data_IF_533845779112
#
_entry.id   IF_533845779112
#
_cell.length_a   1.000
_cell.length_b   1.000
_cell.length_c   1.000
_cell.angle_alpha   90.00
_cell.angle_beta   90.00
_cell.angle_gamma   90.00
#
_symmetry.space_group_name_H-M   'P 1'
#
loop_
_entity.id
_entity.type
_entity.pdbx_description
1 polymer ?
#
# COMPACT_ATOMS: atom_id res chain seq x y z
N UNK A 1 7.54 -11.07 -9.08
CA UNK A 1 8.21 -9.73 -9.59
C UNK A 1 8.04 -8.96 -8.92
N UNK A 2 6.31 -7.99 -8.94
CA UNK A 2 6.15 -6.69 -8.64
C UNK A 2 6.61 -6.66 -6.85
N UNK A 3 6.36 -7.70 -6.29
CA UNK A 3 6.57 -7.61 -4.11
C UNK A 3 8.17 -6.97 -4.33
N UNK A 4 8.99 -7.66 -4.89
CA UNK A 4 10.49 -7.63 -4.66
C UNK A 4 11.11 -6.62 -5.24
N UNK A 5 10.44 -5.79 -6.45
CA UNK A 5 11.02 -5.00 -7.23
C UNK A 5 9.80 -3.21 -7.72
N UNK A 6 8.69 -3.68 -6.89
CA UNK A 6 7.52 -2.42 -6.69
C UNK A 6 7.12 -2.05 -5.67
N UNK A 7 6.91 -3.11 -4.22
CA UNK A 7 6.64 -3.09 -3.69
C UNK A 7 7.57 -3.50 -1.71
N UNK A 8 8.77 -4.07 -2.16
CA UNK A 8 9.57 -4.22 -1.28
C UNK A 8 10.10 -2.87 -0.85
N UNK A 9 10.61 -2.78 1.03
CA UNK A 9 10.76 -1.67 1.61
C UNK A 9 12.43 -0.84 0.95
N UNK A 10 12.99 -2.28 0.26
CA UNK A 10 14.37 -1.82 -0.46
C UNK A 10 14.19 -1.44 -1.78
N UNK A 11 13.22 -1.78 -2.62
CA UNK A 11 13.16 -1.76 -3.80
C UNK A 11 13.50 -0.44 -4.53
N UNK A 12 13.62 0.11 -4.17
CA UNK A 12 13.84 1.77 -4.46
C UNK A 12 14.95 2.17 -3.71
N UNK A 13 16.30 1.72 -3.27
CA UNK A 13 17.35 1.95 -3.00
C UNK A 13 18.33 3.01 -4.13
N UNK A 14 18.33 4.30 -3.95
CA UNK A 14 19.52 5.16 -4.55
C UNK A 14 20.25 5.92 -4.43
N UNK A 15 21.60 5.93 -4.91
CA UNK A 15 22.91 6.44 -4.91
C UNK A 15 22.54 7.63 -4.21
N UNK A 16 23.05 8.34 -2.90
CA UNK A 16 23.12 10.42 -2.44
C UNK A 16 23.07 10.65 -3.88
N UNK A 17 24.40 10.16 -4.63
CA UNK A 17 24.87 11.24 -5.76
C UNK A 17 24.40 11.09 -6.94
N UNK A 18 23.30 10.31 -6.95
CA UNK A 18 22.14 10.20 -7.69
C UNK A 18 20.74 11.52 -7.23
N UNK A 19 20.67 11.55 -6.58
CA UNK A 19 19.23 12.35 -5.46
C UNK A 19 19.84 13.40 -5.59
N UNK A 20 21.40 13.88 -5.61
CA UNK A 20 21.82 15.50 -5.47
C UNK A 20 21.61 16.03 -7.08
N UNK A 21 21.86 15.19 -8.12
CA UNK A 21 21.71 15.38 -9.26
C UNK A 21 20.04 15.23 -10.23
N UNK A 22 19.48 15.12 -9.45
CA UNK A 22 17.89 15.22 -9.92
C UNK A 22 17.06 16.28 -9.36
N UNK A 23 17.54 17.26 -8.38
CA UNK A 23 17.87 18.56 -8.37
C UNK A 23 17.42 19.46 -9.22
N UNK A 24 16.67 20.42 -9.65
CA UNK A 24 17.02 21.00 -10.82
C UNK A 24 18.26 22.29 -10.83
N UNK A 25 18.41 22.64 -11.99
CA UNK A 25 20.55 22.86 -12.43
C UNK A 25 20.16 24.66 -11.85
N UNK A 26 21.34 24.72 -10.55
CA UNK A 26 21.11 26.14 -10.24
C UNK A 26 22.37 27.10 -11.05
N UNK A 27 22.13 26.70 -12.15
CA UNK A 27 22.97 27.24 -13.30
C UNK A 27 22.30 28.63 -13.92
N UNK A 28 22.18 30.21 -13.62
CA UNK A 28 21.39 30.80 -14.47
C UNK A 28 22.46 31.24 -14.97
N UNK A 29 21.71 31.98 -16.45
CA UNK A 29 22.91 32.31 -17.55
C UNK A 29 21.21 33.08 -18.62
N UNK A 30 21.90 34.04 -19.39
CA UNK A 30 21.06 35.11 -20.58
C UNK A 30 19.80 33.73 -20.85
N UNK A 31 19.64 32.84 -21.17
CA UNK A 31 18.97 31.98 -21.53
C UNK A 31 17.96 30.90 -20.27
N UNK A 32 18.52 30.64 -19.28
CA UNK A 32 17.87 30.21 -18.17
C UNK A 32 17.31 31.07 -17.03
N UNK A 33 16.09 31.09 -16.81
CA UNK A 33 15.58 31.30 -15.50
C UNK A 33 15.47 30.74 -14.27
N UNK A 34 15.88 30.75 -13.44
CA UNK A 34 15.46 30.05 -11.87
C UNK A 34 14.26 29.61 -11.95
N UNK A 35 13.85 28.41 -11.29
CA UNK A 35 12.74 27.82 -11.46
C UNK A 35 12.33 27.92 -9.91
N UNK A 36 11.52 28.78 -9.42
CA UNK A 36 10.96 28.85 -7.88
C UNK A 36 10.01 28.22 -7.42
N UNK A 37 10.09 27.08 -7.82
CA UNK A 37 9.38 25.72 -7.54
C UNK A 37 10.70 25.05 -5.67
N UNK A 38 9.89 24.23 -5.06
CA UNK A 38 10.46 23.61 -4.48
C UNK A 38 11.77 23.08 -4.85
N UNK A 39 13.54 23.38 -4.32
CA UNK A 39 14.25 23.08 -4.62
C UNK A 39 14.97 21.39 -4.79
N UNK A 40 14.10 20.88 -3.43
CA UNK A 40 14.16 19.56 -3.74
C UNK A 40 13.61 18.40 -4.98
N UNK A 41 14.15 17.69 -5.07
CA UNK A 41 13.49 16.45 -5.89
C UNK A 41 12.41 15.32 -5.25
N UNK A 42 11.23 15.88 -5.06
CA UNK A 42 10.26 14.99 -4.68
C UNK A 42 10.44 13.24 -4.45
N UNK A 43 11.33 12.55 -4.31
CA UNK A 43 11.33 11.51 -4.50
C UNK A 43 10.49 10.26 -4.41
N UNK A 44 10.16 10.60 -3.05
CA UNK A 44 9.05 9.51 -2.15
C UNK A 44 7.81 9.84 -2.82
N UNK A 45 7.87 11.42 -3.48
CA UNK A 45 5.89 11.47 -4.09
C UNK A 45 6.12 10.55 -5.23
N UNK A 46 7.22 10.36 -5.47
CA UNK A 46 7.46 10.31 -6.94
C UNK A 46 7.30 9.05 -7.15
N UNK A 47 7.99 7.78 -6.01
CA UNK A 47 7.62 6.65 -6.07
C UNK A 47 6.51 6.14 -5.50
N UNK A 48 6.21 6.48 -4.61
CA UNK A 48 4.77 6.50 -4.03
C UNK A 48 3.57 6.63 -5.45
N UNK A 49 3.84 7.70 -6.40
CA UNK A 49 3.25 7.78 -7.71
C UNK A 49 3.18 6.59 -8.46
N UNK A 50 4.23 6.05 -8.58
CA UNK A 50 4.53 5.02 -9.42
C UNK A 50 3.75 3.41 -8.56
N UNK A 51 3.92 3.42 -7.25
CA UNK A 51 3.29 2.39 -6.54
C UNK A 51 1.81 2.07 -6.61
N UNK A 52 1.37 3.69 -6.71
CA UNK A 52 -0.36 3.83 -6.67
C UNK A 52 -0.20 3.33 -7.97
N UNK A 53 0.09 3.74 -8.79
CA UNK A 53 -0.54 3.35 -10.60
C UNK A 53 -0.51 2.05 -10.85
N UNK A 54 1.16 0.89 -10.17
CA UNK A 54 0.80 -0.45 -10.39
C UNK A 54 -0.37 -0.96 -9.21
N UNK A 55 -0.78 -0.28 -7.92
CA UNK A 55 -1.47 -1.12 -7.64
C UNK A 55 -2.90 -1.00 -7.76
N UNK A 56 -3.38 0.52 -8.38
CA UNK A 56 -4.72 1.05 -9.11
C UNK A 56 -4.81 -0.02 -9.87
N UNK A 57 -3.73 -0.71 -10.82
CA UNK A 57 -4.10 -1.14 -12.22
C UNK A 57 -4.14 -2.70 -11.56
N UNK A 58 -3.72 -3.41 -10.79
CA UNK A 58 -3.84 -4.60 -9.96
C UNK A 58 -5.23 -4.75 -9.72
N UNK A 59 -5.72 -3.39 -8.84
CA UNK A 59 -6.73 -3.62 -8.30
C UNK A 59 -8.49 -3.31 -8.81
N UNK A 60 -7.72 -2.96 -10.17
CA UNK A 60 -8.93 -2.48 -11.16
C UNK A 60 -10.13 -3.17 -11.35
N UNK A 61 -11.18 -3.16 -11.54
CA UNK A 61 -12.65 -3.56 -11.53
C UNK A 61 -12.17 -4.49 -13.09
N UNK A 62 -12.07 -3.82 -13.99
CA UNK A 62 -11.91 -4.82 -15.39
C UNK A 62 -11.23 -5.84 -15.08
N UNK A 63 -9.52 -5.79 -14.36
CA UNK A 63 -9.04 -6.74 -13.93
C UNK A 63 -9.41 -7.69 -12.90
N UNK A 64 -10.25 -7.47 -11.93
CA UNK A 64 -10.52 -8.06 -10.94
C UNK A 64 -11.70 -9.37 -11.75
N UNK A 65 -12.46 -8.52 -12.66
CA UNK A 65 -13.80 -9.20 -13.40
C UNK A 65 -12.76 -10.36 -14.31
N UNK A 66 -11.50 -9.55 -15.41
CA UNK A 66 -11.16 -10.95 -15.41
C UNK A 66 -10.45 -12.26 -14.92
N UNK A 67 -9.67 -11.59 -13.73
CA UNK A 67 -9.24 -12.96 -13.11
C UNK A 67 -10.39 -13.86 -12.56
N UNK A 68 -11.56 -13.03 -11.76
CA UNK A 68 -13.07 -14.34 -11.74
C UNK A 68 -13.14 -15.16 -12.85
N UNK A 69 -13.06 -14.57 -14.32
CA UNK A 69 -13.89 -15.07 -15.47
C UNK A 69 -12.83 -16.24 -15.62
N UNK A 70 -11.91 -15.69 -15.16
CA UNK A 70 -10.57 -16.58 -15.64
C UNK A 70 -10.29 -18.09 -15.17
N UNK A 71 -10.73 -17.86 -14.10
CA UNK A 71 -10.67 -19.09 -12.73
C UNK A 71 -11.80 -19.97 -13.44
N UNK A 72 -12.95 -19.53 -14.08
CA UNK A 72 -13.97 -20.81 -14.63
C UNK A 72 -13.47 -21.19 -15.81
N UNK A 73 -12.34 -20.65 -16.93
CA UNK A 73 -11.98 -21.01 -18.21
C UNK A 73 -10.73 -21.39 -17.41
N UNK A 74 -10.77 -22.15 -16.99
CA UNK A 74 -9.13 -22.50 -17.01
C UNK A 74 -8.97 -23.25 -15.88
N UNK A 75 -8.04 -24.90 -16.01
CA UNK A 75 -7.78 -25.77 -14.88
C UNK A 75 -6.98 -25.10 -13.80
N UNK A 76 -7.56 -25.54 -11.95
CA UNK A 76 -7.45 -24.78 -11.06
C UNK A 76 -5.93 -24.23 -10.77
N UNK A 77 -4.93 -25.22 -12.01
CA UNK A 77 -3.15 -24.89 -11.31
C UNK A 77 -2.85 -23.83 -12.01
N UNK A 78 -3.09 -23.42 -13.16
CA UNK A 78 -3.00 -22.02 -14.22
C UNK A 78 -2.77 -20.90 -13.94
N UNK A 79 -3.82 -20.61 -13.10
CA UNK A 79 -4.97 -19.58 -12.99
C UNK A 79 -4.49 -18.66 -11.77
N UNK A 80 -4.05 -17.48 -11.50
CA UNK A 80 -4.00 -16.21 -10.45
C UNK A 80 -5.19 -16.29 -10.03
N UNK A 81 -5.55 -16.63 -8.92
CA UNK A 81 -6.84 -16.71 -8.08
C UNK A 81 -6.88 -14.94 -7.40
N UNK A 82 -8.55 -14.20 -7.08
CA UNK A 82 -8.24 -13.44 -6.43
C UNK A 82 -8.24 -13.22 -5.18
N UNK A 83 -7.96 -14.83 -4.39
CA UNK A 83 -7.33 -14.69 -2.74
C UNK A 83 -6.20 -14.57 -2.70
N UNK A 84 -5.43 -14.84 -3.90
CA UNK A 84 -3.76 -15.03 -4.10
C UNK A 84 -3.54 -13.70 -3.99
N UNK A 85 -4.16 -13.11 -5.39
CA UNK A 85 -3.57 -11.36 -5.76
C UNK A 85 -3.72 -10.85 -4.25
N UNK A 86 -5.30 -10.74 -3.59
CA UNK A 86 -5.29 -9.68 -2.32
C UNK A 86 -4.22 -10.46 -1.58
N UNK A 87 -4.38 -10.88 -0.74
CA UNK A 87 -3.32 -11.93 0.22
C UNK A 87 -1.74 -11.29 -0.14
N UNK A 88 -1.46 -11.56 -1.40
CA UNK A 88 0.27 -11.68 -1.75
C UNK A 88 0.23 -10.11 -2.08
N UNK A 89 -0.63 -9.53 -2.02
CA UNK A 89 -0.23 -7.74 -1.90
C UNK A 89 -0.87 -7.72 -0.14
N UNK A 90 -1.05 -7.71 0.21
CA UNK A 90 -1.04 -7.47 1.83
C UNK A 90 0.36 -7.84 2.51
N UNK A 91 0.46 -9.48 2.24
CA UNK A 91 1.88 -9.74 2.93
C UNK A 91 2.62 -8.71 2.49
N UNK A 92 3.18 -8.44 1.27
CA UNK A 92 3.80 -7.77 0.22
C UNK A 92 3.88 -6.35 1.21
N UNK A 93 2.74 -5.70 1.39
CA UNK A 93 2.87 -4.23 2.06
C UNK A 93 2.61 -3.84 3.45
N UNK A 94 2.50 -5.17 3.76
CA UNK A 94 2.13 -5.27 5.43
C UNK A 94 3.57 -6.36 5.94
N UNK A 95 4.86 -6.09 5.48
CA UNK A 95 5.54 -7.27 5.88
C UNK A 95 6.12 -6.84 7.37
N UNK A 96 6.27 -5.61 7.67
CA UNK A 96 6.79 -4.94 9.14
C UNK A 96 5.69 -5.10 10.01
N UNK A 97 4.43 -5.52 9.59
CA UNK A 97 3.10 -5.81 11.05
C UNK A 97 3.38 -7.46 10.53
N UNK A 98 3.17 -8.04 10.00
CA UNK A 98 3.24 -9.67 9.45
C UNK A 98 4.47 -10.37 9.77
N UNK A 99 5.88 -9.99 9.86
CA UNK A 99 7.11 -11.15 9.42
C UNK A 99 7.86 -10.42 10.29
N UNK A 100 7.62 -9.05 11.62
CA UNK A 100 8.33 -8.58 12.43
C UNK A 100 9.13 -9.86 13.46
N UNK A 101 10.49 -9.50 13.23
CA UNK A 101 11.10 -10.51 14.06
C UNK A 101 12.09 -10.24 14.87
N UNK A 102 11.83 -10.09 16.29
CA UNK A 102 12.46 -9.60 17.18
C UNK A 102 13.10 -8.76 17.59
N UNK A 103 13.22 -7.33 16.68
CA UNK A 103 13.72 -6.42 16.30
C UNK A 103 12.69 -5.03 16.74
N UNK A 104 13.31 -3.89 16.31
CA UNK A 104 12.30 -2.58 16.49
C UNK A 104 10.74 -2.47 15.56
N UNK A 105 10.24 -2.54 15.81
CA UNK A 105 9.08 -2.40 14.56
C UNK A 105 9.23 -1.05 13.64
N UNK A 106 10.16 -0.52 12.99
CA UNK A 106 10.15 1.09 12.17
C UNK A 106 9.60 0.91 10.83
N UNK A 107 8.85 1.43 10.56
CA UNK A 107 7.96 1.47 9.55
C UNK A 107 8.02 3.22 8.75
N UNK A 108 8.88 3.07 7.84
CA UNK A 108 9.57 3.81 7.39
C UNK A 108 8.26 4.84 6.30
N UNK A 109 8.74 6.47 6.15
CA UNK A 109 7.40 7.09 5.82
C UNK A 109 6.78 6.94 4.39
N UNK A 110 7.96 6.26 3.60
CA UNK A 110 7.49 5.56 2.38
C UNK A 110 6.60 4.71 2.34
N UNK A 111 6.64 3.62 2.95
CA UNK A 111 5.93 2.39 3.68
C UNK A 111 4.82 2.78 4.20
N UNK A 112 4.89 3.44 4.83
CA UNK A 112 3.53 4.28 5.94
C UNK A 112 2.41 4.63 4.98
N UNK A 113 3.24 5.61 3.40
CA UNK A 113 2.24 6.19 2.25
C UNK A 113 1.72 4.96 1.36
N UNK A 114 2.70 4.08 1.24
CA UNK A 114 2.00 2.69 0.60
C UNK A 114 0.36 2.38 1.15
N UNK A 115 1.38 1.57 2.22
CA UNK A 115 -0.27 1.04 3.01
C UNK A 115 -1.41 1.63 3.26
N UNK A 116 -1.16 3.30 3.47
CA UNK A 116 -2.44 4.47 3.50
C UNK A 116 -2.97 3.81 1.98
N UNK A 117 -2.67 3.75 0.88
CA UNK A 117 -3.02 3.93 -0.07
C UNK A 117 -3.67 2.34 -0.51
N UNK A 118 -3.06 0.98 -0.08
CA UNK A 118 -3.71 -0.07 0.00
C UNK A 118 -4.68 -0.03 0.66
N UNK A 119 -5.08 0.68 2.04
CA UNK A 119 -6.06 0.80 2.70
C UNK A 119 -7.26 1.28 2.03
N UNK A 120 -6.69 2.34 1.83
CA UNK A 120 -7.91 3.46 0.90
C UNK A 120 -8.79 2.48 -0.09
N UNK A 121 -7.93 1.77 -0.99
CA UNK A 121 -8.62 1.28 -1.85
C UNK A 121 -9.46 -0.08 -1.49
N UNK A 122 -9.06 -0.88 -0.12
CA UNK A 122 -10.01 -1.62 -0.14
C UNK A 122 -11.34 -1.40 0.90
N UNK A 123 -11.31 0.41 1.47
CA UNK A 123 -11.85 0.41 2.11
C UNK A 123 -13.22 1.39 1.20
N UNK A 124 -12.33 1.79 -0.07
CA UNK A 124 -13.24 1.93 -1.43
C UNK A 124 -14.27 1.17 -1.52
N UNK A 125 -13.06 -0.28 -1.59
CA UNK A 125 -13.94 -1.49 -2.32
C UNK A 125 -15.52 -1.84 -0.84
N UNK A 126 -14.84 -2.27 -0.02
CA UNK A 126 -15.99 -2.43 1.31
C UNK A 126 -17.14 -1.32 1.29
N UNK A 127 -16.84 -0.15 1.20
CA UNK A 127 -17.80 0.98 1.34
C UNK A 127 -18.93 1.28 0.15
N UNK A 128 -18.30 0.42 -0.75
CA UNK A 128 -18.91 0.40 -2.44
C UNK A 128 -18.93 2.19 -3.01
N UNK A 129 -17.64 2.50 -2.45
CA UNK A 129 -17.44 3.55 -3.47
C UNK A 129 -16.39 3.53 -4.64
N UNK A 130 -16.44 2.34 -4.77
CA UNK A 130 -15.66 1.58 -6.12
C UNK A 130 -16.32 0.12 -6.49
N UNK A 131 -16.97 0.61 -7.74
CA UNK A 131 -17.38 -0.73 -8.48
C UNK A 131 -16.62 -2.25 -8.40
N UNK A 132 -16.48 -3.20 -8.13
CA UNK A 132 -15.66 -4.30 -8.02
C UNK A 132 -16.68 -5.71 -8.04
N UNK A 133 -15.95 -6.76 -8.26
CA UNK A 133 -16.94 -8.09 -8.49
C UNK A 133 -17.41 -8.25 -6.77
N UNK A 134 -18.93 -8.72 -6.58
CA UNK A 134 -19.06 -8.97 -4.98
C UNK A 134 -17.53 -9.90 -4.55
N UNK A 135 -17.16 -10.51 -5.06
CA UNK A 135 -16.05 -11.63 -4.61
C UNK A 135 -14.98 -11.06 -4.09
N UNK A 136 -14.73 -10.08 -5.07
CA UNK A 136 -13.51 -9.12 -4.43
C UNK A 136 -13.77 -8.07 -3.54
N UNK A 137 -14.92 -7.78 -3.49
CA UNK A 137 -15.34 -7.10 -2.12
C UNK A 137 -15.35 -7.76 -1.09
N UNK A 138 -16.03 -9.21 -1.01
CA UNK A 138 -15.76 -9.74 0.17
C UNK A 138 -14.54 -10.02 0.56
N UNK A 139 -13.61 -10.27 0.07
CA UNK A 139 -12.06 -10.35 0.24
C UNK A 139 -11.42 -9.10 0.72
N UNK A 140 -11.97 -8.53 0.02
CA UNK A 140 -11.45 -7.10 0.78
C UNK A 140 -11.57 -6.79 2.14
N UNK A 141 -12.92 -7.01 2.39
CA UNK A 141 -13.55 -6.74 3.89
C UNK A 141 -12.93 -7.62 4.60
N UNK A 142 -12.89 -9.06 4.04
CA UNK A 142 -12.18 -10.38 4.93
C UNK A 142 -10.45 -10.05 5.25
N UNK A 143 -9.69 -9.23 4.46
CA UNK A 143 -8.45 -8.79 4.87
C UNK A 143 -8.62 -7.42 5.46
N UNK A 144 -9.08 -6.22 5.52
CA UNK A 144 -9.56 -5.58 6.69
C UNK A 144 -9.66 -6.01 7.89
N UNK A 145 -10.51 -7.22 7.81
CA UNK A 145 -10.37 -7.74 9.56
C UNK A 145 -9.49 -8.22 9.83
N UNK A 146 -8.77 -9.50 9.03
CA UNK A 146 -7.26 -9.71 9.25
C UNK A 146 -6.32 -8.71 9.98
N UNK A 147 -6.24 -7.82 9.45
CA UNK A 147 -5.21 -6.57 9.46
C UNK A 147 -5.70 -6.33 10.62
N UNK A 148 -6.67 -5.67 10.93
CA UNK A 148 -6.73 -5.09 12.39
C UNK A 148 -6.52 -5.93 13.59
N UNK A 149 -6.59 -7.27 13.42
CA UNK A 149 -6.40 -8.37 14.24
C UNK A 149 -4.56 -8.36 14.57
N UNK A 150 -4.09 -8.53 13.26
CA UNK A 150 -2.83 -8.53 13.25
C UNK A 150 -1.63 -7.22 13.95
N UNK A 151 -2.48 -6.21 13.61
CA UNK A 151 -2.11 -4.99 14.01
C UNK A 151 -2.39 -4.22 15.09
N UNK A 152 -3.39 -5.47 16.44
CA UNK A 152 -3.82 -5.68 17.66
C UNK A 152 -3.03 -5.88 18.24
N UNK A 153 -2.58 -7.15 17.47
CA UNK A 153 -1.44 -8.01 18.06
C UNK A 153 -0.10 -7.64 18.05
N UNK A 154 0.16 -6.90 17.36
CA UNK A 154 1.82 -5.94 17.33
C UNK A 154 1.70 -5.02 18.03
N UNK A 155 0.57 -3.95 17.96
CA UNK A 155 0.79 -3.01 19.30
C UNK A 155 0.81 -3.45 20.47
N UNK A 156 0.03 -4.53 20.57
CA UNK A 156 -0.35 -4.82 22.04
C UNK A 156 1.20 -5.69 22.37
N UNK A 157 2.04 -6.40 21.68
CA UNK A 157 3.13 -7.02 21.89
C UNK A 157 4.42 -6.06 22.00
N UNK A 158 4.31 -4.67 20.54
CA UNK A 158 5.48 -4.42 20.89
C UNK A 158 5.35 -2.37 20.56
N UNK A 159 4.40 -2.22 21.12
CA UNK A 159 4.15 -0.67 20.89
C UNK A 159 5.08 0.34 21.88
N UNK A 160 5.76 -0.79 22.83
CA UNK A 160 6.59 0.03 23.48
C UNK A 160 8.28 0.21 22.60
N UNK A 161 8.52 -0.36 21.65
CA UNK A 161 9.14 -0.58 20.89
C UNK A 161 9.12 0.05 19.71
N UNK A 162 8.39 0.80 19.41
CA UNK A 162 8.03 1.13 17.91
C UNK A 162 8.24 2.99 18.21
N UNK A 163 8.80 3.81 17.35
CA UNK A 163 8.56 4.99 17.07
C UNK A 163 7.55 5.52 17.08
N UNK A 164 7.45 7.05 17.73
CA UNK A 164 6.32 7.92 17.64
C UNK A 164 5.65 7.51 16.35
N UNK A 165 5.76 7.98 15.33
CA UNK A 165 4.99 7.95 13.91
C UNK A 165 4.87 6.39 13.73
N UNK A 166 5.48 5.19 13.88
CA UNK A 166 5.10 3.87 13.84
C UNK A 166 3.57 3.86 14.75
N UNK A 167 3.80 4.21 15.94
CA UNK A 167 2.42 3.34 16.75
C UNK A 167 1.29 4.45 16.28
N UNK A 168 1.55 6.25 15.98
CA UNK A 168 0.45 7.11 15.56
C UNK A 168 0.39 6.38 14.32
N UNK A 169 0.71 6.00 13.31
CA UNK A 169 0.66 5.31 11.98
C UNK A 169 -0.86 4.05 12.34
N UNK A 170 -0.32 3.25 12.85
CA UNK A 170 -0.71 1.51 13.27
C UNK A 170 -2.30 1.99 13.54
N UNK A 171 -2.31 2.92 14.79
CA UNK A 171 -3.36 3.07 15.30
C UNK A 171 -4.76 3.64 14.57
N UNK A 172 -4.03 4.81 14.05
CA UNK A 172 -4.33 5.75 12.94
C UNK A 172 -5.23 4.52 11.86
N UNK A 173 -4.65 3.53 11.89
CA UNK A 173 -4.91 2.63 10.28
C UNK A 173 -6.09 1.17 11.14
N UNK A 174 -5.87 1.31 12.29
CA UNK A 174 -6.88 0.70 12.88
C UNK A 174 -8.14 0.96 13.39
N UNK A 175 -8.29 2.46 13.60
CA UNK A 175 -9.35 3.09 13.71
C UNK A 175 -10.26 3.33 12.20
N UNK A 176 -9.32 3.74 11.76
CA UNK A 176 -9.86 3.54 10.08
C UNK A 176 -10.65 2.44 9.80
N UNK A 177 -10.31 1.25 10.22
CA UNK A 177 -10.68 -0.17 9.75
C UNK A 177 -11.65 -0.36 10.40
N UNK A 178 -12.05 -0.06 11.47
CA UNK A 178 -13.24 -0.52 12.97
C UNK A 178 -14.17 0.71 12.27
N UNK A 179 -14.10 1.61 12.14
CA UNK A 179 -15.24 2.84 11.35
C UNK A 179 -15.47 1.99 10.21
N UNK A 180 -14.84 1.44 8.93
CA UNK A 180 -15.05 0.95 7.95
C UNK A 180 -16.18 -0.26 8.35
N UNK A 181 -15.32 -1.01 8.97
CA UNK A 181 -16.08 -2.97 9.57
C UNK A 181 -17.62 -2.38 9.83
N UNK A 182 -17.58 -1.31 10.76
CA UNK A 182 -18.69 -0.99 11.50
C UNK A 182 -19.80 -0.33 10.49
N UNK A 183 -19.34 0.75 10.13
CA UNK A 183 -20.40 1.51 8.54
C UNK A 183 -21.33 0.45 7.92
N UNK A 184 -20.63 -0.67 7.69
CA UNK A 184 -20.86 -1.38 6.52
C UNK A 184 -22.17 -2.89 7.11
N UNK A 185 -21.99 -2.53 8.88
CA UNK A 185 -22.86 -2.87 9.91
C UNK A 185 -24.44 -2.31 9.64
N UNK A 186 -24.21 -1.04 9.87
CA UNK A 186 -25.23 -0.42 9.63
C UNK A 186 -26.05 -0.16 8.07
N UNK A 187 -25.56 -0.69 6.85
CA UNK A 187 -25.48 -0.19 5.48
C UNK A 187 -26.85 -1.71 5.39
N UNK A 188 -26.46 -2.53 6.11
CA UNK A 188 -27.52 -4.31 5.46
C UNK A 188 -28.81 -4.18 6.33
#
# INVERSE_FOLDING_TARGET
ILDKYVFAEDAFQFAPNLLNKLAPSRWRHWGSSVLVFPLDYPIQDNILFLQRIVLRSLLSNIRLIRLRDLELKTTPDNALKLPELFETLQNSIWTEVLESSGGEVEISSMRRSLQREHLNLLISMVLRNRTVPEDARSLAWYELRQLDKDLEKIIKKRGKKMDDYTIAHLEEIRDRIVKTLNAQLQSN
#
